data_IF_810471897143
#
_entry.id   IF_810471897143
#
_cell.length_a   1.000
_cell.length_b   1.000
_cell.length_c   1.000
_cell.angle_alpha   90.00
_cell.angle_beta   90.00
_cell.angle_gamma   90.00
#
_symmetry.space_group_name_H-M   'P 1'
#
loop_
_entity.id
_entity.type
_entity.pdbx_description
1 polymer ?
#
# COMPACT_ATOMS: atom_id res chain seq x y z
N UNK A 1 30.24 -6.85 -7.76
CA UNK A 1 29.49 -7.47 -9.01
C UNK A 1 28.72 -8.69 -9.57
N UNK A 2 27.56 -8.13 -9.30
CA UNK A 2 26.40 -9.59 -9.61
C UNK A 2 27.09 -10.63 -10.74
N UNK A 3 27.59 -11.45 -10.58
CA UNK A 3 28.29 -12.51 -11.60
C UNK A 3 27.17 -12.46 -12.60
N UNK A 4 28.14 -13.46 -14.01
CA UNK A 4 27.09 -14.42 -15.46
C UNK A 4 25.90 -14.80 -14.46
N UNK A 5 25.94 -15.34 -13.77
CA UNK A 5 24.57 -15.75 -12.41
C UNK A 5 23.01 -15.46 -12.70
N UNK A 6 23.53 -14.23 -12.61
CA UNK A 6 22.18 -13.21 -12.42
C UNK A 6 21.68 -12.57 -11.19
N UNK A 7 20.63 -11.72 -11.67
CA UNK A 7 20.26 -10.97 -10.14
C UNK A 7 19.00 -11.52 -9.82
N UNK A 8 18.90 -11.64 -8.16
CA UNK A 8 17.32 -11.28 -7.84
C UNK A 8 17.20 -10.04 -7.22
N UNK A 9 15.76 -9.80 -7.44
CA UNK A 9 15.74 -8.50 -6.66
C UNK A 9 14.20 -8.84 -5.92
N UNK A 10 14.33 -7.73 -5.16
CA UNK A 10 13.30 -7.66 -4.42
C UNK A 10 12.77 -5.85 -3.99
N UNK A 11 11.23 -5.76 -4.40
CA UNK A 11 10.86 -4.29 -4.66
C UNK A 11 9.52 -4.12 -3.90
N UNK A 12 9.28 -3.11 -3.36
CA UNK A 12 8.69 -2.47 -2.99
C UNK A 12 8.43 -0.39 -2.71
N UNK A 13 6.92 0.08 -2.67
CA UNK A 13 6.77 1.36 -2.96
C UNK A 13 5.62 1.47 -1.72
N UNK A 14 6.00 2.78 -0.81
CA UNK A 14 5.09 3.29 0.07
C UNK A 14 4.76 4.50 0.02
N UNK A 15 3.44 4.99 0.45
CA UNK A 15 3.01 6.21 0.13
C UNK A 15 2.54 6.96 1.32
N UNK A 16 3.00 8.02 2.13
CA UNK A 16 2.50 7.93 3.36
C UNK A 16 0.80 8.50 3.81
N UNK A 17 0.47 9.36 2.23
CA UNK A 17 -0.49 9.63 1.83
C UNK A 17 -1.01 9.85 0.67
N UNK A 18 -2.10 8.32 0.56
CA UNK A 18 -2.19 7.62 -1.29
C UNK A 18 -3.63 8.52 -1.55
N UNK A 19 -3.61 9.71 -2.44
CA UNK A 19 -2.69 9.94 -3.32
C UNK A 19 -2.34 11.33 -2.05
N UNK A 20 -1.09 12.22 -3.04
CA UNK A 20 -1.07 13.51 -2.86
C UNK A 20 0.22 13.50 -1.38
N UNK A 21 0.81 12.91 -0.75
CA UNK A 21 1.44 12.79 -0.02
C UNK A 21 3.08 12.21 -0.63
N UNK A 22 3.93 12.56 0.55
CA UNK A 22 5.26 12.09 0.02
C UNK A 22 5.54 10.20 -0.52
N UNK A 23 6.28 9.98 -0.98
CA UNK A 23 6.24 8.77 -1.55
C UNK A 23 7.99 7.78 -1.23
N UNK A 24 7.76 6.86 -1.23
CA UNK A 24 9.45 6.36 -1.57
C UNK A 24 9.52 4.47 -2.31
N UNK A 25 10.66 4.56 -2.58
CA UNK A 25 10.55 3.34 -2.79
C UNK A 25 11.93 2.60 -2.40
N UNK A 26 11.68 1.36 -2.38
CA UNK A 26 12.87 0.67 -1.58
C UNK A 26 12.86 -0.86 -2.87
N UNK A 27 14.46 -0.89 -3.17
CA UNK A 27 14.72 -2.65 -3.96
C UNK A 27 15.41 -3.25 -2.90
N UNK A 28 16.20 -4.16 -2.88
CA UNK A 28 17.27 -5.03 -2.39
C UNK A 28 17.95 -5.78 -3.75
N UNK A 29 18.76 -5.72 -4.18
CA UNK A 29 19.42 -6.58 -5.28
C UNK A 29 20.41 -8.01 -4.40
N UNK A 30 20.36 -9.10 -5.09
CA UNK A 30 21.68 -9.94 -4.46
C UNK A 30 21.73 -10.66 -5.96
N UNK A 31 22.40 -11.63 -5.71
CA UNK A 31 23.11 -12.35 -6.63
C UNK A 31 21.80 -13.65 -6.39
N UNK A 32 21.79 -14.24 -7.75
CA UNK A 32 20.49 -14.70 -8.52
C UNK A 32 20.99 -16.38 -7.34
N UNK A 33 21.47 -16.80 -7.26
CA UNK A 33 22.41 -18.32 -6.61
C UNK A 33 21.84 -18.03 -4.81
N UNK A 34 21.96 -16.89 -4.81
CA UNK A 34 20.94 -16.43 -3.11
C UNK A 34 20.14 -15.67 -2.77
N UNK A 35 19.25 -15.91 -3.81
CA UNK A 35 17.85 -15.84 -3.25
C UNK A 35 16.91 -17.28 -4.15
N UNK A 36 15.98 -17.78 -3.14
CA UNK A 36 14.87 -18.47 -3.74
C UNK A 36 13.75 -18.54 -3.08
N UNK A 37 12.77 -18.00 -3.63
CA UNK A 37 11.40 -17.29 -3.85
C UNK A 37 11.28 -16.29 -3.11
N UNK A 38 11.97 -15.31 -3.31
CA UNK A 38 12.13 -14.06 -2.30
C UNK A 38 12.98 -14.17 -1.32
N UNK A 39 13.63 -15.03 -0.82
CA UNK A 39 14.62 -15.60 0.78
C UNK A 39 15.84 -15.35 -0.03
N UNK A 40 16.42 -14.48 0.92
CA UNK A 40 17.95 -14.58 1.17
C UNK A 40 18.69 -16.27 1.77
N UNK A 41 19.58 -16.37 1.25
CA UNK A 41 20.73 -17.63 1.53
C UNK A 41 20.95 -16.51 3.33
N UNK A 42 21.35 -17.15 3.92
CA UNK A 42 22.06 -16.83 5.19
C UNK A 42 23.44 -16.37 4.83
N UNK A 43 23.75 -14.91 5.10
CA UNK A 43 25.09 -14.80 4.62
C UNK A 43 25.22 -14.05 3.31
N UNK A 44 24.34 -13.93 2.62
CA UNK A 44 24.15 -13.37 1.11
C UNK A 44 24.10 -12.18 1.22
N UNK A 45 25.15 -11.60 0.30
CA UNK A 45 25.66 -9.87 0.16
C UNK A 45 24.60 -9.59 -0.42
N UNK A 46 23.77 -8.06 -0.36
CA UNK A 46 22.89 -7.55 -0.78
C UNK A 46 23.38 -6.08 -1.12
N UNK A 47 22.78 -5.29 -1.92
CA UNK A 47 22.63 -4.32 -1.86
C UNK A 47 21.11 -3.73 -2.00
N UNK A 48 20.70 -2.68 -0.94
CA UNK A 48 19.81 -1.87 -0.49
C UNK A 48 19.85 -0.44 -0.49
N UNK A 49 18.67 -0.51 -1.71
CA UNK A 49 18.31 0.99 -2.16
C UNK A 49 16.87 1.19 -1.71
N UNK A 50 16.80 2.71 -2.12
CA UNK A 50 15.65 3.11 -1.69
C UNK A 50 15.99 4.99 -2.12
N UNK A 51 14.99 5.25 -2.50
CA UNK A 51 14.76 7.11 -2.89
C UNK A 51 13.24 7.57 -2.71
N UNK A 52 13.45 8.50 -2.60
CA UNK A 52 12.30 9.58 -1.99
C UNK A 52 11.73 10.40 -3.69
N UNK A 53 10.02 10.06 -3.65
CA UNK A 53 9.71 10.71 -4.61
C UNK A 53 8.70 11.94 -3.95
N UNK A 54 9.08 13.45 -3.86
CA UNK A 54 8.31 14.55 -3.78
C UNK A 54 6.81 14.07 -3.40
N UNK A 55 6.15 14.88 -2.69
CA UNK A 55 4.64 15.30 -2.47
C UNK A 55 4.47 15.92 -3.67
N UNK A 56 3.22 15.12 -4.52
CA UNK A 56 2.50 16.22 -5.42
C UNK A 56 0.77 15.25 -4.88
N UNK A 57 -0.14 15.92 -5.94
CA UNK A 57 -1.27 15.22 -5.98
C UNK A 57 -1.75 13.81 -6.59
N UNK A 58 -0.58 13.93 -7.41
CA UNK A 58 -0.34 12.90 -8.86
C UNK A 58 0.45 11.62 -7.88
N UNK A 59 1.03 11.62 -7.04
CA UNK A 59 1.90 10.87 -5.83
C UNK A 59 1.19 10.16 -5.23
N UNK A 60 1.22 8.54 -5.64
CA UNK A 60 0.47 7.15 -5.04
C UNK A 60 1.32 6.11 -4.80
N UNK A 61 0.72 5.05 -3.96
CA UNK A 61 1.64 3.95 -3.89
C UNK A 61 1.65 3.29 -5.34
N UNK A 62 0.46 2.97 -6.21
CA UNK A 62 1.10 2.46 -7.35
C UNK A 62 2.53 3.14 -8.59
N UNK A 63 2.51 4.30 -8.04
CA UNK A 63 3.32 5.31 -8.90
C UNK A 63 4.73 4.57 -8.20
N UNK A 64 4.81 4.66 -6.64
CA UNK A 64 6.20 4.17 -6.05
C UNK A 64 6.46 2.72 -6.11
N UNK A 65 5.64 2.22 -6.06
CA UNK A 65 5.70 0.56 -6.48
C UNK A 65 6.57 0.25 -7.90
N UNK A 66 5.91 0.99 -9.54
CA UNK A 66 6.30 1.05 -10.40
C UNK A 66 7.70 1.80 -10.43
N UNK A 67 8.30 2.83 -9.28
CA UNK A 67 9.67 3.46 -9.66
C UNK A 67 10.75 2.64 -8.43
N UNK A 68 10.16 1.75 -8.12
CA UNK A 68 11.20 0.45 -7.32
C UNK A 68 11.50 -0.25 -8.77
N UNK A 69 10.25 -0.67 -9.29
CA UNK A 69 10.65 -1.57 -10.67
C UNK A 69 11.78 -1.20 -11.49
N UNK A 70 11.40 0.31 -11.86
CA UNK A 70 12.48 0.97 -12.82
C UNK A 70 13.46 1.48 -12.23
N UNK A 71 13.81 1.38 -10.70
CA UNK A 71 15.17 1.29 -10.14
C UNK A 71 16.24 0.30 -10.15
N UNK A 72 15.44 -1.17 -10.34
CA UNK A 72 15.96 -2.27 -10.46
C UNK A 72 16.42 -2.14 -11.48
N UNK A 73 15.75 -1.79 -13.05
CA UNK A 73 16.19 -2.29 -14.43
C UNK A 73 17.44 -1.64 -14.70
N UNK A 74 17.31 -0.36 -13.94
CA UNK A 74 18.45 0.41 -13.74
C UNK A 74 19.54 0.27 -13.52
N UNK A 75 19.89 -0.64 -12.75
CA UNK A 75 20.79 -0.87 -11.92
C UNK A 75 21.05 -2.55 -11.89
N UNK A 76 20.52 -2.94 -12.20
CA UNK A 76 21.03 -4.63 -12.51
C UNK A 76 21.11 -4.58 -14.12
N UNK A 77 23.09 -5.15 -14.68
CA UNK A 77 23.35 -4.94 -15.89
C UNK A 77 22.21 -5.72 -16.76
N UNK A 78 22.05 -5.15 -17.94
CA UNK A 78 21.19 -5.63 -19.05
C UNK A 78 21.27 -6.57 -20.05
N UNK A 79 22.76 -7.46 -19.52
CA UNK A 79 22.87 -8.53 -20.09
C UNK A 79 22.71 -9.64 -18.94
N UNK A 80 22.59 -9.38 -17.78
CA UNK A 80 21.97 -10.52 -17.22
C UNK A 80 20.75 -10.95 -16.92
N UNK A 81 20.47 -12.21 -16.41
CA UNK A 81 19.15 -12.92 -16.44
C UNK A 81 19.02 -11.68 -14.76
N UNK A 82 17.22 -11.29 -14.70
CA UNK A 82 16.90 -10.54 -13.37
C UNK A 82 15.59 -11.25 -13.42
N UNK A 83 15.47 -11.58 -11.95
CA UNK A 83 14.34 -11.66 -11.65
C UNK A 83 13.63 -10.78 -10.54
N UNK A 84 12.46 -10.44 -10.40
CA UNK A 84 11.93 -9.55 -9.32
C UNK A 84 10.81 -10.42 -8.38
N UNK A 85 10.91 -9.99 -7.20
CA UNK A 85 9.91 -10.10 -6.57
C UNK A 85 9.34 -9.02 -6.29
N UNK A 86 7.95 -8.96 -6.25
CA UNK A 86 7.28 -7.71 -5.04
C UNK A 86 5.75 -8.33 -5.28
N UNK A 87 5.39 -7.51 -4.04
CA UNK A 87 3.33 -7.89 -3.82
C UNK A 87 2.54 -6.75 -4.43
N UNK A 88 3.48 -6.11 -5.03
CA UNK A 88 2.21 -5.08 -5.84
C UNK A 88 1.57 -6.09 -7.14
N UNK A 89 0.75 -6.87 -7.19
CA UNK A 89 0.00 -7.69 -7.62
C UNK A 89 -0.44 -6.85 -9.53
N UNK A 90 -0.68 -5.51 -8.96
CA UNK A 90 -1.16 -5.10 -10.12
C UNK A 90 0.16 -4.71 -11.19
N UNK A 91 1.01 -3.55 -10.50
CA UNK A 91 2.27 -3.74 -10.59
C UNK A 91 2.94 -4.69 -11.94
N UNK A 92 3.12 -6.05 -11.30
CA UNK A 92 3.67 -7.24 -11.97
C UNK A 92 2.80 -7.63 -12.91
N UNK A 93 1.22 -7.94 -13.07
CA UNK A 93 0.76 -8.10 -14.15
C UNK A 93 0.48 -6.84 -15.10
N UNK A 94 0.42 -5.63 -15.12
CA UNK A 94 1.09 -4.18 -16.03
C UNK A 94 2.20 -4.90 -16.46
N UNK A 95 3.21 -4.96 -16.04
CA UNK A 95 4.64 -5.29 -16.47
C UNK A 95 4.90 -6.66 -17.01
N UNK A 96 4.46 -7.22 -17.08
CA UNK A 96 4.14 -8.66 -17.83
C UNK A 96 3.44 -8.48 -18.86
N UNK A 97 2.44 -7.69 -18.95
CA UNK A 97 1.46 -7.40 -20.15
C UNK A 97 0.08 -8.37 -20.05
N UNK A 98 0.09 -8.50 -18.86
CA UNK A 98 -1.50 -9.20 -18.62
C UNK A 98 -2.66 -8.17 -18.55
N UNK A 99 -2.28 -6.87 -17.90
CA UNK A 99 -2.93 -5.96 -17.74
C UNK A 99 -2.54 -4.73 -18.63
N UNK A 100 -3.71 -3.78 -18.83
CA UNK A 100 -3.14 -2.89 -19.95
C UNK A 100 -2.87 -1.43 -19.35
N UNK A 101 -2.01 -0.62 -19.31
CA UNK A 101 -0.81 0.47 -19.27
C UNK A 101 -2.36 1.51 -19.18
N UNK A 102 -3.39 1.46 -18.41
CA UNK A 102 -3.98 2.80 -18.47
C UNK A 102 -4.02 3.99 -17.75
N UNK A 103 -3.12 3.84 -16.86
CA UNK A 103 -2.28 4.62 -15.83
C UNK A 103 -1.03 4.96 -15.78
N UNK A 104 -0.67 5.64 -15.17
CA UNK A 104 0.99 6.29 -15.10
C UNK A 104 1.71 6.35 -16.38
N UNK A 105 1.31 6.10 -17.44
CA UNK A 105 1.97 6.28 -18.89
C UNK A 105 3.17 7.13 -18.68
N UNK A 106 3.65 7.86 -18.09
CA UNK A 106 4.69 8.48 -18.10
C UNK A 106 5.67 7.43 -17.58
N UNK A 107 5.51 6.89 -16.49
CA UNK A 107 6.34 5.99 -15.89
C UNK A 107 6.65 4.45 -16.59
N UNK A 108 5.41 4.24 -17.05
CA UNK A 108 5.49 2.56 -18.21
C UNK A 108 6.10 3.24 -19.36
N UNK A 109 6.70 4.29 -19.66
CA UNK A 109 7.10 4.77 -21.37
C UNK A 109 8.54 4.69 -20.81
N UNK A 110 8.85 4.86 -19.54
CA UNK A 110 10.38 4.52 -19.00
C UNK A 110 10.57 3.06 -18.72
N UNK A 111 9.28 2.62 -18.02
CA UNK A 111 9.78 0.72 -18.29
C UNK A 111 10.18 0.54 -19.46
N UNK A 112 9.55 0.79 -20.77
CA UNK A 112 9.71 -0.37 -22.04
C UNK A 112 10.99 0.51 -22.09
N UNK A 113 11.60 1.63 -22.09
CA UNK A 113 12.41 2.14 -22.59
C UNK A 113 14.03 1.51 -21.89
N UNK A 114 13.53 1.36 -20.78
CA UNK A 114 14.42 0.35 -20.04
C UNK A 114 14.67 -0.78 -19.93
N UNK A 115 13.42 -1.58 -20.40
CA UNK A 115 12.99 -2.91 -20.55
C UNK A 115 13.61 -3.36 -22.09
N UNK A 116 13.90 -2.67 -23.10
CA UNK A 116 14.01 -2.80 -24.50
C UNK A 116 15.95 -2.55 -24.90
N UNK A 117 16.44 -1.91 -23.48
CA UNK A 117 17.65 -2.16 -22.91
C UNK A 117 18.83 -3.74 -22.85
N UNK A 118 17.68 -4.63 -22.31
CA UNK A 118 18.27 -5.89 -21.55
C UNK A 118 17.66 -6.83 -22.78
N UNK A 119 19.02 -7.27 -23.10
CA UNK A 119 18.70 -9.11 -23.80
C UNK A 119 17.73 -9.69 -23.44
N UNK A 120 17.74 -10.10 -21.96
CA UNK A 120 16.79 -10.68 -21.66
C UNK A 120 15.90 -10.57 -20.72
N UNK A 121 14.70 -10.63 -20.80
CA UNK A 121 13.32 -9.97 -20.35
C UNK A 121 13.25 -10.28 -18.94
N UNK A 122 13.48 -9.69 -17.93
CA UNK A 122 12.92 -9.50 -16.67
C UNK A 122 11.64 -10.93 -16.57
N UNK A 123 12.08 -11.58 -15.28
CA UNK A 123 11.04 -12.90 -14.61
C UNK A 123 10.56 -12.09 -13.39
N UNK A 124 9.38 -11.90 -13.33
CA UNK A 124 8.37 -11.22 -12.52
C UNK A 124 7.56 -12.42 -11.42
N UNK A 125 8.04 -12.23 -10.21
CA UNK A 125 7.12 -13.41 -9.42
C UNK A 125 6.76 -12.24 -8.07
N UNK A 126 5.44 -12.42 -8.21
CA UNK A 126 4.19 -12.08 -6.76
C UNK A 126 4.61 -12.89 -5.61
N UNK A 127 5.08 -12.06 -4.70
CA UNK A 127 5.33 -12.57 -3.46
C UNK A 127 3.90 -11.90 -2.43
N UNK A 128 4.00 -12.57 -1.61
CA UNK A 128 2.92 -12.33 -0.92
C UNK A 128 3.27 -11.36 0.45
N UNK A 129 2.52 -10.18 0.66
CA UNK A 129 3.31 -9.13 1.75
C UNK A 129 3.03 -9.48 3.00
N UNK A 130 4.01 -9.19 4.26
CA UNK A 130 3.41 -9.42 5.90
C UNK A 130 3.39 -10.86 6.39
N UNK A 131 4.33 -11.90 4.81
CA UNK A 131 4.36 -13.27 5.53
C UNK A 131 5.23 -13.71 5.17
N UNK A 132 6.19 -13.42 6.91
CA UNK A 132 7.34 -14.21 7.28
C UNK A 132 8.87 -14.53 5.48
N UNK A 133 8.16 -12.89 4.97
CA UNK A 133 9.11 -13.18 3.92
C UNK A 133 10.30 -11.73 3.66
N UNK A 134 11.15 -11.68 5.05
CA UNK A 134 11.90 -10.93 5.71
C UNK A 134 12.61 -10.38 4.42
N UNK A 135 13.17 -10.82 3.18
CA UNK A 135 13.01 -9.52 2.46
C UNK A 135 12.44 -8.53 1.71
N UNK A 136 10.76 -8.58 1.56
CA UNK A 136 9.71 -8.04 1.50
C UNK A 136 9.89 -7.05 2.24
N UNK A 137 9.59 -7.20 3.92
CA UNK A 137 9.56 -6.25 5.38
C UNK A 137 10.89 -5.30 5.19
N UNK A 138 12.24 -6.06 4.68
CA UNK A 138 13.12 -5.09 4.63
C UNK A 138 13.02 -4.12 2.89
N UNK A 139 12.37 -4.46 2.48
CA UNK A 139 12.16 -3.19 1.33
C UNK A 139 10.64 -2.48 1.15
N UNK A 140 9.47 -2.84 2.00
CA UNK A 140 9.02 -1.80 2.66
C UNK A 140 9.06 -1.04 3.48
N UNK A 141 10.35 -1.57 4.71
CA UNK A 141 10.99 -0.50 5.28
C UNK A 141 12.30 0.83 4.95
N UNK A 142 12.38 0.27 3.48
CA UNK A 142 13.56 0.94 2.99
C UNK A 142 12.45 2.24 1.93
N UNK A 143 11.47 1.33 1.39
CA UNK A 143 10.44 2.38 0.69
C UNK A 143 9.94 3.40 1.95
N UNK A 144 9.62 2.67 2.53
CA UNK A 144 9.03 3.83 3.82
C UNK A 144 10.40 4.93 4.42
N UNK A 145 11.64 5.16 4.50
CA UNK A 145 12.45 5.50 4.48
C UNK A 145 12.67 5.96 3.75
N UNK A 146 12.48 5.58 2.24
CA UNK A 146 12.46 6.68 1.17
C UNK A 146 11.47 7.59 1.17
N UNK A 147 10.50 7.24 1.43
CA UNK A 147 9.41 8.32 1.50
C UNK A 147 9.78 9.18 3.05
N UNK A 148 9.92 9.37 3.73
CA UNK A 148 10.59 10.42 4.56
C UNK A 148 12.06 10.68 4.56
N UNK A 149 12.34 10.60 2.96
CA UNK A 149 13.49 10.86 2.27
C UNK A 149 14.98 10.83 3.60
N UNK A 150 14.96 9.50 3.82
CA UNK A 150 16.04 8.98 4.49
C UNK A 150 16.11 9.96 6.37
N UNK A 151 14.78 10.54 6.68
CA UNK A 151 15.05 10.70 7.87
C UNK A 151 14.23 9.52 8.89
N UNK A 152 15.55 8.63 9.47
CA UNK A 152 15.15 7.63 10.23
C UNK A 152 14.30 7.91 11.30
N UNK A 153 14.35 8.83 12.37
CA UNK A 153 14.16 9.68 13.35
C UNK A 153 12.26 9.67 12.67
N UNK A 154 12.02 10.45 11.94
CA UNK A 154 10.54 10.70 11.40
C UNK A 154 10.09 9.92 10.83
N UNK A 155 10.23 8.76 10.27
CA UNK A 155 10.27 7.80 10.15
C UNK A 155 9.21 6.60 11.27
N UNK A 156 10.42 6.36 11.73
CA UNK A 156 10.09 5.78 13.04
C UNK A 156 9.04 6.23 14.03
N UNK A 157 9.29 7.54 14.55
CA UNK A 157 7.86 8.26 15.18
C UNK A 157 6.57 7.88 14.18
N UNK A 158 6.61 8.23 13.06
CA UNK A 158 5.37 7.84 12.13
C UNK A 158 5.22 6.66 12.40
N UNK A 159 5.99 5.33 12.33
CA UNK A 159 5.65 3.73 12.52
C UNK A 159 4.82 3.22 14.07
N UNK A 160 5.42 4.17 15.28
CA UNK A 160 5.02 4.38 16.63
C UNK A 160 3.84 4.99 16.42
N UNK A 161 3.44 5.74 15.89
CA UNK A 161 2.30 6.59 15.61
C UNK A 161 1.03 5.62 15.48
N UNK A 162 1.65 4.58 13.97
CA UNK A 162 0.67 3.88 13.41
C UNK A 162 0.02 2.34 13.96
N UNK A 163 1.59 2.01 14.81
CA UNK A 163 1.14 0.72 15.69
C UNK A 163 0.05 1.50 17.04
N UNK A 164 0.05 2.87 17.03
CA UNK A 164 -0.68 2.89 18.16
C UNK A 164 -2.12 3.28 17.86
N UNK A 165 -2.54 4.32 16.43
CA UNK A 165 -3.92 3.81 15.98
C UNK A 165 -4.18 2.55 15.40
N UNK A 166 -3.13 1.64 14.58
CA UNK A 166 -3.74 0.07 14.80
C UNK A 166 -4.12 -0.52 16.40
N UNK A 167 -3.48 -0.14 17.64
CA UNK A 167 -4.25 -0.72 19.17
C UNK A 167 -5.05 -0.14 18.96
N UNK A 168 -5.88 1.31 18.86
CA UNK A 168 -6.71 1.98 19.15
C UNK A 168 -7.45 1.52 17.80
N UNK A 169 -7.66 0.95 17.14
CA UNK A 169 -8.22 0.21 16.04
C UNK A 169 -9.44 -0.57 16.89
N UNK A 170 -11.16 -0.38 16.50
CA UNK A 170 -11.88 -1.04 17.09
C UNK A 170 -11.80 -2.52 16.47
N UNK A 171 -11.72 -3.52 17.44
CA UNK A 171 -11.94 -5.32 16.97
C UNK A 171 -13.00 -5.22 16.16
N UNK A 172 -12.75 -6.20 15.35
CA UNK A 172 -13.90 -7.05 14.52
C UNK A 172 -15.23 -7.25 15.30
N UNK A 173 -15.09 -8.24 16.44
CA UNK A 173 -16.67 -7.86 16.87
C UNK A 173 -17.09 -6.79 16.86
N UNK A 174 -16.64 -5.21 17.47
CA UNK A 174 -17.02 -3.90 17.94
C UNK A 174 -17.56 -3.41 16.68
N UNK A 175 -16.49 -3.61 15.72
CA UNK A 175 -16.80 -3.13 14.24
C UNK A 175 -18.16 -3.61 13.16
N UNK A 176 -18.62 -4.95 13.69
CA UNK A 176 -19.80 -5.65 13.72
C UNK A 176 -20.91 -5.50 14.03
N UNK A 177 -20.67 -4.82 15.38
CA UNK A 177 -21.80 -4.00 16.13
C UNK A 177 -21.79 -2.75 15.40
N UNK A 178 -21.23 -2.38 15.68
CA UNK A 178 -21.55 -0.74 14.59
C UNK A 178 -22.10 -0.51 13.53
N UNK A 179 -21.26 -1.87 12.49
CA UNK A 179 -22.38 -1.75 11.64
C UNK A 179 -23.52 -2.03 11.61
N UNK A 180 -23.73 -3.05 12.57
CA UNK A 180 -25.09 -3.55 12.62
C UNK A 180 -26.13 -2.75 12.88
N UNK A 181 -25.43 -1.37 13.87
CA UNK A 181 -25.98 -0.08 14.10
C UNK A 181 -26.71 0.80 13.69
N UNK A 182 -24.95 0.94 13.10
CA UNK A 182 -25.34 1.73 11.49
C UNK A 182 -26.63 1.64 10.44
N UNK A 183 -26.63 0.50 10.07
CA UNK A 183 -27.93 -0.40 9.30
C UNK A 183 -29.25 -0.02 9.98
N UNK A 184 -29.49 -0.43 11.09
CA UNK A 184 -30.62 -0.03 11.46
C UNK A 184 -30.99 1.10 11.87
N UNK A 185 -30.34 2.48 12.07
CA UNK A 185 -30.59 3.66 11.50
C UNK A 185 -30.77 4.70 10.63
N UNK A 186 -30.03 3.78 9.40
CA UNK A 186 -29.83 3.79 8.36
C UNK A 186 -31.72 3.44 7.53
N UNK A 187 -31.90 2.25 8.22
CA UNK A 187 -33.04 1.93 7.63
C UNK A 187 -34.37 2.33 8.41
N UNK A 188 -34.42 3.01 9.59
CA UNK A 188 -34.99 4.03 10.08
C UNK A 188 -35.02 5.19 9.41
N UNK A 189 -33.74 5.54 9.11
CA UNK A 189 -34.07 7.13 8.37
C UNK A 189 -34.74 7.28 7.04
N UNK A 190 -34.45 6.11 6.62
CA UNK A 190 -34.69 6.21 5.00
C UNK A 190 -36.09 5.80 4.87
N UNK A 191 -36.73 5.19 6.24
CA UNK A 191 -38.41 4.67 6.24
C UNK A 191 -39.17 5.99 6.82
N UNK A 192 -38.28 7.16 7.09
CA UNK A 192 -39.16 8.14 7.53
C UNK A 192 -39.33 9.43 6.34
N UNK A 193 -40.18 10.47 6.11
CA UNK A 193 -40.53 11.12 5.76
C UNK A 193 -39.56 12.04 5.14
N UNK A 194 -38.74 12.39 4.06
CA UNK A 194 -37.60 13.45 3.51
C UNK A 194 -37.64 14.66 4.20
N UNK A 195 -39.09 15.20 4.65
CA UNK A 195 -39.32 16.40 5.12
C UNK A 195 -39.55 16.09 6.78
N UNK A 196 -39.23 15.01 7.77
CA UNK A 196 -39.77 15.00 8.64
C UNK A 196 -38.61 15.83 9.62
N UNK A 197 -38.88 16.40 10.51
CA UNK A 197 -38.12 16.77 11.71
C UNK A 197 -37.59 15.74 12.40
N UNK A 198 -38.05 14.50 12.49
CA UNK A 198 -38.00 13.74 13.55
C UNK A 198 -36.01 13.25 13.17
N UNK A 199 -35.64 13.49 12.30
CA UNK A 199 -34.26 13.21 12.31
C UNK A 199 -33.61 14.98 11.31
N UNK A 200 -32.46 15.33 11.81
CA UNK A 200 -31.83 16.53 11.24
C UNK A 200 -30.79 16.17 10.17
N UNK A 201 -30.89 16.97 9.40
CA UNK A 201 -30.06 16.66 8.35
C UNK A 201 -28.65 16.31 8.62
N UNK A 202 -27.53 16.88 9.80
CA UNK A 202 -26.65 16.52 9.68
C UNK A 202 -27.13 14.94 10.62
N UNK A 203 -27.61 14.06 11.35
CA UNK A 203 -27.57 13.12 11.75
C UNK A 203 -27.59 12.35 10.70
N UNK A 204 -28.91 12.52 9.48
CA UNK A 204 -28.71 11.77 7.97
C UNK A 204 -27.73 11.54 7.35
N UNK A 205 -26.68 12.92 7.37
CA UNK A 205 -25.53 12.96 6.40
C UNK A 205 -24.54 11.94 7.19
N UNK A 206 -24.68 11.99 8.71
CA UNK A 206 -23.35 11.11 9.07
C UNK A 206 -23.62 9.70 9.09
N UNK A 207 -25.06 9.04 9.35
CA UNK A 207 -25.17 7.99 9.40
C UNK A 207 -25.17 7.56 7.78
N UNK A 208 -25.00 8.20 6.56
CA UNK A 208 -25.14 7.60 5.20
C UNK A 208 -23.71 7.68 5.16
N UNK A 209 -22.91 8.96 5.73
CA UNK A 209 -21.32 8.82 5.87
C UNK A 209 -20.65 7.25 5.88
N UNK A 210 -21.27 6.99 7.82
CA UNK A 210 -20.81 6.14 8.51
C UNK A 210 -21.16 4.59 7.11
N UNK A 211 -22.37 4.47 6.49
CA UNK A 211 -22.87 3.33 6.59
C UNK A 211 -22.20 3.13 4.99
N UNK A 212 -21.70 4.48 4.65
CA UNK A 212 -20.56 4.13 2.94
C UNK A 212 -19.17 3.38 3.36
N UNK A 213 -19.00 4.20 4.51
CA UNK A 213 -17.28 4.19 5.00
C UNK A 213 -17.14 2.36 6.18
N UNK A 214 -17.66 2.30 6.26
CA UNK A 214 -18.12 0.85 7.20
C UNK A 214 -17.51 -0.49 6.39
N UNK A 215 -18.43 -0.04 5.26
CA UNK A 215 -18.84 -1.01 3.98
C UNK A 215 -16.75 -1.58 3.71
N UNK A 216 -15.63 -0.85 3.77
CA UNK A 216 -14.36 -0.79 3.54
C UNK A 216 -13.52 -1.74 4.39
N UNK A 217 -13.18 -2.33 4.21
CA UNK A 217 -12.10 -3.20 5.24
C UNK A 217 -11.03 -1.69 5.75
N UNK A 218 -10.57 -0.88 5.15
CA UNK A 218 -9.65 -0.04 5.16
C UNK A 218 -10.25 1.26 6.36
N UNK A 219 -11.44 1.03 7.24
CA UNK A 219 -11.83 2.32 7.33
C UNK A 219 -12.04 2.01 8.97
N UNK A 220 -11.37 2.28 10.05
CA UNK A 220 -11.35 2.64 11.21
C UNK A 220 -12.31 3.38 11.79
N UNK A 221 -12.98 3.59 12.80
CA UNK A 221 -13.80 4.70 13.07
C UNK A 221 -13.41 5.44 14.17
N UNK A 222 -13.01 6.24 14.79
CA UNK A 222 -12.74 7.08 15.52
C UNK A 222 -13.43 7.33 16.63
N UNK A 223 -13.17 6.76 18.22
CA UNK A 223 -13.78 7.02 19.12
C UNK A 223 -15.22 8.03 18.93
N UNK A 224 -14.62 8.90 18.68
CA UNK A 224 -15.84 10.01 19.02
C UNK A 224 -17.00 9.82 17.83
N UNK A 225 -16.57 9.28 16.85
CA UNK A 225 -17.99 8.55 15.91
C UNK A 225 -18.22 7.45 16.33
N UNK A 226 -18.05 6.58 17.20
CA UNK A 226 -18.30 5.32 17.18
C UNK A 226 -19.69 5.76 18.51
N UNK A 227 -19.26 6.70 19.58
CA UNK A 227 -19.48 6.89 20.65
C UNK A 227 -20.89 8.07 19.82
N UNK A 228 -20.83 8.52 18.98
CA UNK A 228 -22.28 9.72 18.55
C UNK A 228 -23.21 8.21 17.91
N UNK A 229 -22.50 7.42 16.81
CA UNK A 229 -23.37 6.18 16.73
C UNK A 229 -24.29 5.31 17.84
N UNK A 230 -23.54 4.93 19.00
CA UNK A 230 -24.27 4.51 20.06
C UNK A 230 -25.12 5.70 20.57
N UNK A 231 -25.03 7.13 20.70
CA UNK A 231 -25.79 7.97 21.05
C UNK A 231 -27.13 8.03 20.54
N UNK A 232 -26.87 8.02 18.77
CA UNK A 232 -27.69 8.04 18.32
C UNK A 232 -28.94 6.75 18.26
N UNK A 233 -28.30 5.74 18.63
CA UNK A 233 -29.21 4.14 18.82
C UNK A 233 -29.94 4.56 19.64
N UNK A 234 -29.00 4.95 21.07
CA UNK A 234 -30.23 5.22 22.42
C UNK A 234 -31.13 6.52 22.06
N UNK A 235 -31.46 7.61 21.24
CA UNK A 235 -31.75 8.20 21.19
C UNK A 235 -32.66 8.11 20.04
N UNK A 236 -32.97 7.32 18.97
CA UNK A 236 -34.07 6.37 18.28
C UNK A 236 -34.61 5.17 18.66
N UNK A 237 -33.46 4.80 19.76
CA UNK A 237 -34.17 3.46 20.56
C UNK A 237 -34.16 2.09 19.66
N UNK A 238 -32.60 1.90 18.53
CA UNK A 238 -32.85 0.70 17.68
C UNK A 238 -32.12 -0.22 17.94
#
# INVERSE_FOLDING_TARGET
MFGSQGVAAITDGACIKNPGGPAGWGAILLAAEDATGGIAREGARRIECYGHIPAAQTTTNNRAEITAVLAVLSLAPPDAPLKIYSDSEYTIKVAQGVYQMKANSDLWSLYRVLLNRRKIPPVFEWVRGHTGHDLNERADELAGLGAWNGDVAAYSKWQESMAFEAHNALPAAELNVLRHQVQKLKTLFDSLDPNSSRVNDQERKFIDDMGKRLQKNNFSPSPKQSNWVKGLVAKYKV
#
